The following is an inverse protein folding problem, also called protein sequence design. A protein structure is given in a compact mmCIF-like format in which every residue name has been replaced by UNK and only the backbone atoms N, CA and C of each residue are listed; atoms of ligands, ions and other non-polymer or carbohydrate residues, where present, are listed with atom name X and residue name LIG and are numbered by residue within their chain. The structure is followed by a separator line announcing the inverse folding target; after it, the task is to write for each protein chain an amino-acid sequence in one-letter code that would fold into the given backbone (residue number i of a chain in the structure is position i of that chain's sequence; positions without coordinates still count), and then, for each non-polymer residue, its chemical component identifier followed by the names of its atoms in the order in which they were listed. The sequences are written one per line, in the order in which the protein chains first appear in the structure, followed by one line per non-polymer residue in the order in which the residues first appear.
data_IF_785182652192
#
_entry.id   IF_785182652192
#
_cell.length_a   1.000
_cell.length_b   1.000
_cell.length_c   1.000
_cell.angle_alpha   90.00
_cell.angle_beta   90.00
_cell.angle_gamma   90.00
#
_symmetry.space_group_name_H-M   'P 1'
#
loop_
_entity.id
_entity.type
_entity.pdbx_description
1 polymer ?
#
# COMPACT_ATOMS: atom_id res chain seq x y z
N UNK A 1 5.42 -4.64 4.85
CA UNK A 1 5.37 -3.30 5.33
C UNK A 1 4.39 -2.56 6.15
N UNK A 2 4.38 -1.05 6.63
CA UNK A 2 3.38 -1.23 7.26
C UNK A 2 2.18 -0.64 6.57
N UNK A 3 0.88 -0.06 7.51
CA UNK A 3 -0.35 0.26 6.65
C UNK A 3 0.07 1.65 5.54
N UNK A 4 0.76 2.46 6.51
CA UNK A 4 1.44 4.10 5.77
C UNK A 4 2.06 4.47 4.38
N UNK A 5 3.43 3.18 4.79
CA UNK A 5 3.96 3.14 3.79
C UNK A 5 3.34 2.34 2.59
N UNK A 6 2.46 1.89 2.88
CA UNK A 6 1.69 0.70 1.80
C UNK A 6 0.86 1.93 0.75
N UNK A 7 0.59 2.91 1.71
CA UNK A 7 -0.33 4.11 1.05
C UNK A 7 0.25 5.00 0.64
N UNK A 8 1.65 5.58 1.29
CA UNK A 8 2.49 6.71 0.93
C UNK A 8 3.39 6.33 -0.77
N UNK A 9 3.73 5.32 -0.67
CA UNK A 9 4.54 4.97 -1.60
C UNK A 9 3.91 4.57 -3.14
N UNK A 10 2.51 4.15 -3.64
CA UNK A 10 2.24 4.27 -4.71
C UNK A 10 1.77 5.86 -5.12
N UNK A 11 1.06 6.15 -4.28
CA UNK A 11 0.86 8.08 -4.00
C UNK A 11 2.05 8.71 -4.24
N UNK A 12 3.18 8.59 -3.97
CA UNK A 12 4.31 9.37 -3.87
C UNK A 12 4.90 9.19 -5.80
N UNK A 13 4.36 7.63 -6.05
CA UNK A 13 5.62 7.06 -7.56
C UNK A 13 3.94 7.93 -8.34
N UNK A 14 2.66 8.06 -8.35
CA UNK A 14 1.78 8.59 -9.26
C UNK A 14 2.03 10.11 -9.08
N UNK A 15 2.20 10.82 -7.90
CA UNK A 15 2.32 11.71 -7.90
C UNK A 15 3.78 12.72 -8.30
N UNK A 16 5.09 12.14 -8.45
CA UNK A 16 5.96 12.49 -8.68
C UNK A 16 6.41 12.46 -10.39
N UNK A 17 5.91 11.39 -10.41
CA UNK A 17 5.67 11.30 -11.96
C UNK A 17 5.16 11.85 -12.80
N UNK A 18 4.40 13.11 -12.40
CA UNK A 18 3.92 13.98 -12.56
C UNK A 18 3.17 14.40 -14.02
N UNK A 19 2.55 12.99 -14.56
CA UNK A 19 1.76 12.76 -15.29
C UNK A 19 0.16 13.74 -15.68
N UNK A 20 -0.07 14.40 -16.37
CA UNK A 20 -0.56 15.64 -17.12
C UNK A 20 -2.48 14.94 -16.62
N UNK A 21 -2.36 14.26 -16.92
CA UNK A 21 -4.02 12.77 -17.14
C UNK A 21 -3.88 12.60 -16.18
N UNK A 22 -3.02 12.27 -14.62
CA UNK A 22 -3.16 11.80 -13.28
C UNK A 22 -3.30 13.33 -12.78
N UNK A 23 -5.11 13.04 -12.56
CA UNK A 23 -5.21 14.12 -11.17
C UNK A 23 -5.74 13.79 -9.80
N UNK A 24 -6.03 14.35 -8.91
CA UNK A 24 -5.86 13.63 -7.29
C UNK A 24 -7.01 12.09 -6.83
N UNK A 25 -7.58 12.28 -7.64
CA UNK A 25 -8.37 10.71 -7.70
C UNK A 25 -7.78 10.07 -8.25
N UNK A 26 -7.15 10.09 -9.10
CA UNK A 26 -5.86 8.99 -9.69
C UNK A 26 -4.85 8.52 -8.76
N UNK A 27 -4.60 9.44 -8.32
CA UNK A 27 -3.40 9.16 -7.45
C UNK A 27 -3.65 8.78 -5.88
N UNK A 28 -5.09 9.00 -5.30
CA UNK A 28 -5.72 8.18 -4.26
C UNK A 28 -6.02 7.28 -4.57
N UNK A 29 -6.83 6.98 -5.70
CA UNK A 29 -6.52 5.34 -6.51
C UNK A 29 -5.82 4.35 -5.97
N UNK A 30 -4.34 4.87 -6.59
CA UNK A 30 -3.16 4.40 -6.30
C UNK A 30 -3.07 4.10 -4.73
N UNK A 31 -2.91 5.25 -3.80
CA UNK A 31 -2.52 4.87 -2.91
C UNK A 31 -3.83 4.04 -1.71
N UNK A 32 -4.70 4.14 -2.30
CA UNK A 32 -6.07 3.55 -1.78
C UNK A 32 -5.66 2.01 -2.13
N UNK A 33 -5.75 1.49 -3.51
CA UNK A 33 -5.09 0.44 -3.83
C UNK A 33 -3.75 -0.45 -3.00
N UNK A 34 -2.84 -0.04 -2.36
CA UNK A 34 -1.40 -0.16 -1.83
C UNK A 34 -1.95 -0.45 -0.48
N UNK A 35 -3.16 0.21 0.02
CA UNK A 35 -3.84 -0.59 1.63
C UNK A 35 -4.75 -1.48 1.48
N UNK A 36 -5.73 -1.79 0.42
CA UNK A 36 -6.57 -2.65 0.39
C UNK A 36 -6.79 -4.17 0.53
N UNK A 37 -5.30 -4.46 0.45
CA UNK A 37 -5.17 -6.29 0.66
C UNK A 37 -4.60 -6.26 2.28
N UNK A 38 -4.40 -5.36 3.17
CA UNK A 38 -3.98 -5.45 4.52
C UNK A 38 -5.64 -5.04 4.70
N UNK A 39 -6.69 -4.58 4.35
CA UNK A 39 -8.12 -4.91 4.77
C UNK A 39 -8.13 -6.86 5.08
N UNK A 40 -7.03 -7.64 4.75
CA UNK A 40 -7.72 -9.13 5.14
C UNK A 40 -7.10 -9.23 6.85
N UNK A 41 -7.07 -8.28 7.71
CA UNK A 41 -6.67 -8.14 9.03
C UNK A 41 -8.29 -8.51 9.20
N UNK A 42 -9.43 -8.11 8.83
CA UNK A 42 -10.76 -8.05 9.28
C UNK A 42 -11.25 -9.60 9.02
N UNK A 43 -10.19 -10.74 7.83
CA UNK A 43 -10.64 -11.62 7.40
C UNK A 43 -9.80 -12.98 8.62
N UNK A 44 -8.60 -11.99 8.93
CA UNK A 44 -7.92 -12.60 10.07
C UNK A 44 -8.43 -12.88 11.38
N UNK A 45 -9.65 -11.84 11.59
CA UNK A 45 -10.34 -11.66 12.94
C UNK A 45 -11.21 -12.50 13.02
N UNK A 46 -12.04 -13.33 11.82
CA UNK A 46 -12.69 -14.61 11.71
C UNK A 46 -12.32 -15.66 11.75
N UNK A 47 -10.86 -15.81 10.42
CA UNK A 47 -9.90 -16.92 10.29
C UNK A 47 -9.65 -17.31 12.46
N UNK A 48 -9.58 -16.22 13.40
CA UNK A 48 -9.21 -16.69 15.18
C UNK A 48 -10.33 -17.54 15.55
N UNK A 49 -11.69 -17.11 15.00
CA UNK A 49 -12.96 -17.62 15.27
C UNK A 49 -13.14 -19.00 14.76
N UNK A 50 -12.62 -18.78 13.22
CA UNK A 50 -13.13 -20.14 12.89
C UNK A 50 -11.39 -20.86 12.36
N UNK A 51 -10.73 -21.39 13.03
CA UNK A 51 -9.63 -22.28 12.48
C UNK A 51 -9.31 -22.90 11.20
N UNK A 52 -10.47 -23.63 10.50
CA UNK A 52 -10.56 -23.95 9.24
C UNK A 52 -10.51 -22.96 8.49
N UNK A 53 -10.65 -21.96 8.34
CA UNK A 53 -10.39 -20.60 7.54
C UNK A 53 -9.13 -19.79 7.57
N UNK A 54 -7.89 -20.53 8.16
CA UNK A 54 -6.51 -20.55 8.50
C UNK A 54 -5.86 -19.85 6.70
N UNK A 55 -6.26 -19.88 5.79
CA UNK A 55 -6.23 -19.22 4.44
C UNK A 55 -6.28 -18.01 4.22
N UNK A 56 -7.16 -17.42 5.16
CA UNK A 56 -7.50 -16.28 5.33
C UNK A 56 -6.66 -15.33 6.55
N UNK A 57 -5.33 -16.13 6.75
CA UNK A 57 -4.42 -15.28 7.82
C UNK A 57 -3.88 -14.19 6.98
N UNK A 58 -3.10 -13.14 7.76
CA UNK A 58 -2.90 -11.69 7.10
C UNK A 58 -1.35 -12.38 6.30
N UNK A 59 -1.17 -11.31 5.33
CA UNK A 59 -0.49 -11.88 3.79
C UNK A 59 -0.29 -13.18 3.60
N UNK A 60 -1.89 -14.54 3.32
CA UNK A 60 -2.20 -14.70 2.44
C UNK A 60 -2.69 -14.77 1.42
N UNK A 61 -4.33 -15.71 0.51
CA UNK A 61 -4.35 -15.09 -0.92
C UNK A 61 -4.37 -13.84 -0.86
N UNK A 62 -4.74 -13.23 -0.14
CA UNK A 62 -4.86 -11.72 -1.06
C UNK A 62 -3.89 -11.02 -1.12
N UNK A 63 -2.47 -11.54 -0.54
CA UNK A 63 -1.41 -11.26 -1.25
C UNK A 63 -0.92 -12.17 -2.27
N UNK A 64 -1.90 -12.11 -2.76
CA UNK A 64 -0.79 -13.01 -4.57
C UNK A 64 -1.54 -11.75 -5.35
N UNK A 65 -1.11 -11.80 -7.26
CA UNK A 65 -1.64 -11.20 -8.47
C UNK A 65 -2.68 -11.00 -8.29
N UNK A 66 -3.44 -12.47 -8.49
CA UNK A 66 -4.70 -12.19 -8.71
C UNK A 66 -5.83 -11.99 -8.09
N UNK A 67 -5.52 -12.11 -6.75
CA UNK A 67 -6.67 -12.14 -5.62
C UNK A 67 -6.23 -10.13 -4.71
N UNK A 68 -5.15 -10.11 -5.64
CA UNK A 68 -4.93 -8.52 -5.03
C UNK A 68 -5.35 -7.48 -6.24
N UNK A 69 -5.99 -8.55 -7.50
CA UNK A 69 -6.68 -7.75 -8.31
C UNK A 69 -8.16 -7.31 -7.70
N UNK A 70 -8.29 -8.56 -7.30
CA UNK A 70 -9.85 -8.38 -6.98
C UNK A 70 -10.22 -7.67 -5.63
N UNK A 71 -9.16 -7.89 -4.58
CA UNK A 71 -9.28 -6.75 -3.65
C UNK A 71 -9.49 -5.72 -3.73
N UNK A 72 -8.31 -5.17 -4.84
CA UNK A 72 -8.24 -3.36 -5.25
C UNK A 72 -9.70 -3.32 -6.16
N UNK A 73 -10.41 -3.82 -7.12
CA UNK A 73 -11.40 -3.88 -7.44
C UNK A 73 -12.67 -3.31 -6.38
N UNK A 74 -12.85 -4.65 -5.40
CA UNK A 74 -13.87 -4.85 -4.52
C UNK A 74 -13.62 -3.33 -3.54
N UNK A 75 -12.46 -3.08 -3.01
CA UNK A 75 -12.35 -1.58 -2.07
C UNK A 75 -12.61 -0.80 -2.49
N UNK A 76 -12.10 -0.30 -3.86
CA UNK A 76 -12.39 1.18 -4.66
C UNK A 76 -13.92 0.75 -5.38
N UNK A 77 -14.74 -0.43 -5.58
CA UNK A 77 -15.74 0.03 -5.50
C UNK A 77 -16.69 0.82 -4.04
N UNK A 78 -15.84 0.04 -2.54
CA UNK A 78 -16.34 0.39 -1.69
C UNK A 78 -16.12 1.66 -0.76
N UNK A 79 -14.99 1.82 -1.73
CA UNK A 79 -14.54 3.35 -1.30
C UNK A 79 -15.81 4.67 -2.24
N UNK A 80 -16.10 4.32 -3.56
CA UNK A 80 -16.79 4.58 -4.49
C UNK A 80 -18.20 5.23 -3.78
N UNK A 81 -18.69 4.31 -2.77
CA UNK A 81 -20.56 4.12 -2.45
C UNK A 81 -19.96 5.63 -1.56
N UNK A 82 -21.25 6.75 -1.36
CA UNK A 82 -21.62 8.18 -1.36
C UNK A 82 -21.43 7.71 0.61
N UNK A 83 -22.18 6.77 1.03
CA UNK A 83 -22.07 6.42 2.44
C UNK A 83 -20.76 6.75 3.04
N UNK A 84 -20.08 5.94 2.70
CA UNK A 84 -18.72 5.29 2.59
C UNK A 84 -17.61 6.41 2.34
N UNK A 85 -17.54 6.83 1.33
CA UNK A 85 -16.95 8.33 1.28
C UNK A 85 -17.02 9.99 2.15
N UNK A 86 -18.58 9.70 2.50
CA UNK A 86 -18.78 10.79 2.91
C UNK A 86 -18.30 10.46 4.52
N UNK A 87 -18.25 9.46 4.75
CA UNK A 87 -18.02 8.94 6.70
C UNK A 87 -16.38 9.34 6.34
N UNK A 88 -15.77 9.14 5.19
CA UNK A 88 -14.23 9.41 5.42
C UNK A 88 -14.24 10.94 5.38
N UNK A 89 -15.14 11.46 4.42
CA UNK A 89 -14.89 13.16 4.59
C UNK A 89 -14.91 13.55 5.99
N UNK A 90 -16.02 12.91 6.42
CA UNK A 90 -16.35 13.53 7.97
C UNK A 90 -14.88 13.29 8.82
N UNK A 91 -14.74 12.21 9.35
CA UNK A 91 -13.19 12.25 10.01
C UNK A 91 -12.35 12.80 9.49
N UNK A 92 -12.05 13.03 8.28
CA UNK A 92 -10.31 13.33 7.83
C UNK A 92 -10.62 15.16 7.58
N UNK A 93 -12.32 15.61 7.45
CA UNK A 93 -12.62 16.84 6.94
C UNK A 93 -11.79 17.42 5.76
N UNK A 94 -11.84 16.91 5.29
CA UNK A 94 -11.44 16.67 3.66
C UNK A 94 -12.43 16.26 2.16
N UNK A 95 -12.65 16.67 1.23
CA UNK A 95 -13.39 16.19 0.19
C UNK A 95 -12.62 14.96 -0.69
N UNK A 96 -12.53 14.10 -0.34
CA UNK A 96 -11.96 12.99 -0.70
C UNK A 96 -13.27 12.35 -1.59
N UNK A 97 -13.04 11.80 -3.25
CA UNK A 97 -14.10 11.09 -3.76
C UNK A 97 -13.06 10.50 -4.88
N UNK A 98 -13.21 9.37 -4.89
CA UNK A 98 -12.49 8.06 -5.66
C UNK A 98 -13.97 7.40 -6.69
N UNK A 99 -13.96 7.30 -7.92
CA UNK A 99 -15.07 7.25 -8.61
C UNK A 99 -14.44 5.36 -8.99
N UNK A 100 -15.50 4.98 -8.86
CA UNK A 100 -15.52 3.15 -9.67
C UNK A 100 -15.28 3.59 -11.00
N UNK A 101 -14.19 3.01 -11.62
CA UNK A 101 -14.03 2.60 -13.08
C UNK A 101 -13.08 2.17 -13.56
N UNK A 102 -12.83 1.70 -14.55
CA UNK A 102 -11.54 0.56 -15.03
C UNK A 102 -10.24 1.54 -14.70
N UNK A 103 -10.05 3.19 -14.62
CA UNK A 103 -8.83 3.84 -14.34
C UNK A 103 -8.56 3.65 -13.31
N UNK A 104 -9.11 4.03 -12.46
CA UNK A 104 -9.37 4.34 -10.84
C UNK A 104 -8.90 2.26 -10.54
N UNK A 105 -9.76 1.34 -10.79
CA UNK A 105 -9.31 0.21 -10.48
C UNK A 105 -7.65 -0.23 -10.94
N UNK A 106 -7.36 0.14 -12.54
CA UNK A 106 -6.07 -0.42 -12.94
C UNK A 106 -4.50 0.57 -11.99
N UNK A 107 -5.27 1.74 -11.62
CA UNK A 107 -4.02 2.55 -10.52
C UNK A 107 -4.30 2.13 -9.20
N UNK A 108 -5.29 1.74 -8.51
CA UNK A 108 -5.52 0.66 -7.33
C UNK A 108 -4.48 -0.54 -7.64
N UNK A 109 -4.82 -1.42 -8.68
CA UNK A 109 -4.03 -2.54 -9.03
C UNK A 109 -2.55 -2.34 -9.05
N UNK A 110 -1.65 -1.05 -9.18
CA UNK A 110 -0.91 -0.43 -9.57
C UNK A 110 -0.28 -0.45 -8.40
N UNK A 111 -1.73 0.56 -7.23
CA UNK A 111 -1.26 0.22 -5.51
C UNK A 111 -0.78 -1.37 -5.03
N UNK A 112 -1.66 -1.91 -5.57
CA UNK A 112 -1.66 -3.62 -4.88
C UNK A 112 0.19 -4.07 -5.44
N UNK A 113 0.29 -3.82 -6.63
CA UNK A 113 1.47 -4.58 -7.41
C UNK A 113 2.50 -3.75 -6.37
N UNK A 114 2.17 -2.69 -5.90
CA UNK A 114 3.67 -1.59 -5.07
C UNK A 114 3.21 -2.54 -3.84
N UNK A 115 2.60 -2.76 -3.59
CA UNK A 115 2.37 -3.73 -1.58
C UNK A 115 2.74 -4.38 -2.03
N UNK A 116 2.72 -5.50 -3.03
CA UNK A 116 3.10 -7.12 -2.93
C UNK A 116 4.95 -6.91 -3.13
N UNK A 117 5.44 -6.08 -3.75
CA UNK A 117 6.89 -5.49 -4.06
C UNK A 117 7.15 -5.39 -2.69
N UNK A 118 6.25 -4.12 -1.86
CA UNK A 118 7.43 -3.71 -0.78
C UNK A 118 7.00 -4.86 0.18
N UNK A 119 6.23 -5.98 0.49
CA UNK A 119 6.02 -6.91 1.39
C UNK A 119 7.12 -8.08 1.08
N UNK A 120 7.77 -7.93 -0.52
CA UNK A 120 8.59 -9.14 -0.80
C UNK A 120 9.70 -8.68 -0.28
N UNK A 121 10.02 -7.50 -0.34
CA UNK A 121 11.73 -6.87 0.58
C UNK A 121 11.41 -7.28 1.85
N UNK A 122 10.21 -7.37 2.56
CA UNK A 122 10.29 -7.83 4.49
C UNK A 122 10.86 -8.93 4.59
N UNK A 123 10.76 -9.33 6.02
CA UNK A 123 11.08 -10.52 6.26
C UNK A 123 9.06 -11.19 6.40
N UNK A 124 8.98 -12.41 6.34
CA UNK A 124 7.79 -13.35 6.29
C UNK A 124 7.36 -13.55 4.94
N UNK A 125 7.61 -13.11 3.92
CA UNK A 125 7.33 -13.57 2.36
C UNK A 125 5.72 -13.54 2.25
N UNK A 126 5.18 -13.75 0.85
CA UNK A 126 4.11 -13.80 0.36
C UNK A 126 3.80 -14.46 -0.93
N UNK A 127 2.53 -15.37 -1.12
CA UNK A 127 2.58 -16.19 -1.68
C UNK A 127 2.17 -16.06 -3.13
N UNK A 128 2.94 -15.28 -4.11
CA UNK A 128 2.53 -14.08 -5.12
C UNK A 128 1.20 -14.95 -5.68
N UNK A 129 1.96 -16.00 -6.42
CA UNK A 129 1.58 -16.59 -7.34
C UNK A 129 0.42 -17.80 -7.33
N UNK A 130 -0.51 -17.15 -5.49
CA UNK A 130 -1.49 -18.19 -5.82
C UNK A 130 -2.55 -18.02 -6.54
N UNK A 131 -3.37 -18.86 -6.91
CA UNK A 131 -3.57 -20.37 -6.12
C UNK A 131 -2.97 -21.83 -7.26
N UNK A 132 -1.92 -21.27 -8.05
CA UNK A 132 -1.32 -21.82 -8.35
C UNK A 132 0.31 -22.63 -7.95
N UNK A 133 0.41 -21.45 -6.71
CA UNK A 133 1.90 -21.87 -5.87
C UNK A 133 1.91 -21.15 -4.50
N UNK A 134 1.83 -22.26 -3.14
CA UNK A 134 2.14 -21.67 -2.09
C UNK A 134 3.21 -21.89 -1.89
N UNK A 135 4.29 -21.03 -2.60
CA UNK A 135 5.46 -20.80 -2.67
C UNK A 135 5.34 -19.53 -1.61
N UNK A 136 6.15 -19.07 -0.68
CA UNK A 136 6.21 -17.57 -0.19
C UNK A 136 7.50 -16.86 -0.97
N UNK A 137 7.33 -15.77 -1.50
CA UNK A 137 8.82 -14.76 -1.62
C UNK A 137 8.86 -13.64 -0.86
N UNK A 138 10.17 -13.92 -0.61
CA UNK A 138 10.85 -12.38 0.29
C UNK A 138 11.97 -12.36 0.10
N UNK A 139 12.54 -11.11 -0.38
CA UNK A 139 14.12 -10.89 -0.22
C UNK A 139 14.53 -10.44 1.40
N UNK A 140 14.42 -10.31 2.50
CA UNK A 140 14.49 -10.16 3.58
C UNK A 140 15.22 -9.36 3.85
N UNK A 141 15.56 -7.78 3.07
CA UNK A 141 15.65 -7.04 2.90
C UNK A 141 15.46 -5.90 4.41
N UNK A 142 14.15 -5.70 4.78
CA UNK A 142 13.27 -5.15 5.67
C UNK A 142 12.42 -5.78 7.01
N UNK A 143 12.23 -5.44 8.28
CA UNK A 143 11.62 -6.04 9.21
C UNK A 143 9.94 -6.36 8.65
N UNK A 144 9.73 -7.11 9.17
CA UNK A 144 8.13 -7.15 8.67
C UNK A 144 7.25 -5.59 9.22
N UNK A 145 7.79 -4.97 9.77
CA UNK A 145 7.02 -3.75 10.17
C UNK A 145 8.48 -3.10 10.27
N UNK A 146 8.59 -2.32 9.38
CA UNK A 146 9.85 -1.58 9.73
C UNK A 146 10.11 0.23 10.32
N UNK A 147 10.15 0.27 11.88
CA UNK A 147 9.52 1.52 12.63
C UNK A 147 10.21 2.89 11.82
N UNK A 148 11.30 2.61 11.20
CA UNK A 148 12.28 3.99 10.82
C UNK A 148 11.28 4.38 9.58
N UNK A 149 10.57 3.60 8.62
CA UNK A 149 9.85 3.57 7.43
C UNK A 149 8.51 4.11 7.73
N UNK A 150 7.54 3.33 8.70
CA UNK A 150 6.50 3.68 9.66
C UNK A 150 6.54 5.16 9.93
N UNK A 151 7.71 5.40 10.73
CA UNK A 151 7.36 6.70 11.86
C UNK A 151 7.69 8.24 10.42
N UNK A 152 8.48 7.62 9.41
CA UNK A 152 8.89 8.81 8.18
C UNK A 152 7.46 8.90 7.43
N UNK A 153 6.70 7.77 6.93
CA UNK A 153 5.90 7.74 6.20
C UNK A 153 4.53 8.62 6.95
N UNK A 154 4.39 8.28 7.90
CA UNK A 154 3.02 8.74 8.80
C UNK A 154 3.63 10.43 8.98
N UNK A 155 4.77 11.19 9.49
CA UNK A 155 5.43 12.03 8.97
C UNK A 155 4.76 12.80 7.63
N UNK A 156 4.95 11.83 6.75
CA UNK A 156 4.44 12.53 5.46
C UNK A 156 3.12 12.38 4.76
N UNK A 157 2.58 11.69 5.14
CA UNK A 157 1.09 11.77 5.80
C UNK A 157 0.23 12.82 6.31
N UNK A 158 0.97 13.32 7.23
CA UNK A 158 0.79 14.58 8.25
C UNK A 158 1.20 16.22 6.98
N UNK A 159 2.34 16.09 6.59
CA UNK A 159 2.96 16.68 5.52
C UNK A 159 1.92 17.02 4.72
N UNK A 160 1.02 16.03 3.65
CA UNK A 160 0.03 15.82 2.84
C UNK A 160 -1.20 16.38 3.55
N UNK A 161 -1.75 16.26 4.48
CA UNK A 161 -3.10 16.87 5.70
C UNK A 161 -2.92 17.78 5.51
N UNK A 162 -1.35 18.50 5.98
CA UNK A 162 -0.98 20.50 6.51
C UNK A 162 -1.72 20.83 4.83
N UNK A 163 -1.74 22.67 5.11
CA UNK A 163 -2.66 23.82 3.95
C UNK A 163 -0.71 23.89 3.22
N UNK A 164 -0.19 22.99 3.28
CA UNK A 164 1.18 23.11 2.35
C UNK A 164 1.24 23.64 1.13
N UNK A 165 2.24 24.47 0.27
CA UNK A 165 2.50 24.69 -1.09
C UNK A 165 2.48 23.24 -1.74
N UNK A 166 2.08 23.08 -2.86
CA UNK A 166 2.48 21.74 -3.57
C UNK A 166 3.91 21.48 -3.74
N UNK A 167 4.80 22.44 -4.06
CA UNK A 167 6.31 22.22 -3.89
C UNK A 167 6.58 21.35 -2.91
N UNK A 168 6.35 22.11 -1.77
CA UNK A 168 6.70 20.75 -0.46
C UNK A 168 6.14 19.83 -0.14
N UNK A 169 5.27 19.41 -1.03
CA UNK A 169 4.47 18.07 -0.82
C UNK A 169 5.11 17.25 -1.88
N UNK A 170 5.73 17.51 -2.36
CA UNK A 170 6.63 16.61 -3.51
C UNK A 170 7.70 16.82 -2.79
N UNK A 171 8.40 17.39 -2.19
CA UNK A 171 9.71 17.56 -1.67
C UNK A 171 9.60 16.32 -0.63
N UNK A 172 8.52 16.09 0.06
CA UNK A 172 8.34 15.06 1.08
C UNK A 172 8.30 13.74 0.19
N UNK A 173 7.67 13.63 -0.67
CA UNK A 173 7.24 12.64 -1.24
C UNK A 173 9.08 12.15 -1.62
N UNK A 174 9.32 12.99 -2.48
CA UNK A 174 10.95 12.41 -2.80
C UNK A 174 11.54 12.12 -2.16
N UNK A 175 11.70 12.96 -1.00
CA UNK A 175 12.69 12.78 -0.06
C UNK A 175 12.47 11.04 0.62
N UNK A 176 11.14 10.93 0.88
CA UNK A 176 10.73 9.61 1.53
C UNK A 176 11.10 8.18 0.66
N UNK A 177 10.99 8.49 -0.68
CA UNK A 177 11.34 7.33 -1.37
C UNK A 177 13.39 7.32 -1.63
N UNK A 178 13.22 8.58 -1.41
CA UNK A 178 14.66 8.55 -1.63
C UNK A 178 15.54 7.54 -0.42
N UNK A 179 15.22 8.20 1.11
CA UNK A 179 15.24 7.38 1.85
C UNK A 179 15.07 6.11 1.81
N UNK A 180 14.06 5.32 1.12
CA UNK A 180 13.49 3.97 1.24
C UNK A 180 14.53 3.44 0.73
N UNK A 181 14.60 3.77 -0.45
CA UNK A 181 15.94 3.10 -1.50
C UNK A 181 17.29 3.18 -0.84
N UNK A 182 17.38 4.59 -0.09
CA UNK A 182 19.40 4.75 0.13
C UNK A 182 19.28 3.46 1.86
N UNK A 183 17.67 3.49 2.00
CA UNK A 183 18.10 2.38 3.60
C UNK A 183 17.81 1.04 3.01
N UNK A 184 17.06 0.48 2.40
CA UNK A 184 17.02 -0.72 1.57
C UNK A 184 18.95 -0.94 1.13
N UNK A 185 19.22 0.00 0.18
CA UNK A 185 20.47 -0.67 -0.39
C UNK A 185 21.55 -0.57 0.96
N UNK A 186 21.80 0.08 2.02
CA UNK A 186 22.35 -0.24 3.02
C UNK A 186 22.21 -1.18 3.36
N UNK A 187 21.05 -1.40 3.84
CA UNK A 187 20.70 -3.35 4.54
C UNK A 187 20.71 -4.23 3.66
N UNK A 188 21.00 -4.07 1.94
CA UNK A 188 21.58 -4.94 1.18
C UNK A 188 23.04 -5.07 1.23
N UNK A 189 23.91 -4.43 1.85
CA UNK A 189 25.20 -3.81 1.78
C UNK A 189 25.30 -4.81 2.94
N UNK A 190 24.98 -4.65 4.09
CA UNK A 190 25.74 -5.17 5.53
C UNK A 190 25.42 -6.74 5.61
N UNK A 191 24.12 -6.84 4.59
CA UNK A 191 23.55 -8.51 4.60
C UNK A 191 25.04 -9.06 3.82
N UNK A 192 25.37 -8.41 2.69
CA UNK A 192 26.06 -8.97 1.62
C UNK A 192 27.99 -9.17 2.47
N UNK A 193 28.00 -8.79 3.16
CA UNK A 193 29.27 -8.00 4.13
C UNK A 193 29.41 -9.48 4.72
N UNK A 194 28.24 -9.91 5.46
CA UNK A 194 28.01 -10.51 6.90
C UNK A 194 28.00 -12.15 6.10
N UNK A 195 28.40 -12.67 4.79
CA UNK A 195 28.09 -13.56 4.03
C UNK A 195 29.58 -14.11 3.60
#
# INVERSE_FOLDING_TARGET
MDFFTHFVVPFAILTLLNLRSLDIKDRLSGGFGGISIDFDVILFAIGFLVPELFIFTHRGITHSFIFGLITAMVFIYLISRPSIYGLINYMIKRDIRVEFNWRAVSLAYFGVLTHLFLDFLTTGGIPLFYPFSLTRFTATIYYYTDPVTTIVALAVLVILYLRLKPKYKKIALAAFLIMLVSFGGIRVGDKMEAL
#
